data_IF_134340523269
#
_entry.id   IF_134340523269
#
_cell.length_a   1.000
_cell.length_b   1.000
_cell.length_c   1.000
_cell.angle_alpha   90.00
_cell.angle_beta   90.00
_cell.angle_gamma   90.00
#
_symmetry.space_group_name_H-M   'P 1'
#
loop_
_entity.id
_entity.type
_entity.pdbx_description
1 polymer ?
#
# COMPACT_ATOMS: atom_id res chain seq x y z
N UNK A 1 -20.13 23.35 6.39
CA UNK A 1 -20.45 22.56 5.04
C UNK A 1 -19.39 23.21 4.00
N UNK A 2 -18.46 22.16 4.65
CA UNK A 2 -16.71 22.76 3.38
C UNK A 2 -16.67 22.06 2.24
N UNK A 3 -16.92 22.19 1.39
CA UNK A 3 -16.12 21.80 -0.51
C UNK A 3 -14.34 22.10 -0.29
N UNK A 4 -14.38 20.59 -0.26
CA UNK A 4 -12.86 20.50 -0.63
C UNK A 4 -12.87 20.31 -1.86
N UNK A 5 -11.67 21.28 -2.60
CA UNK A 5 -11.33 21.72 -3.73
C UNK A 5 -9.89 21.77 -3.67
N UNK A 6 -9.04 21.35 -4.24
CA UNK A 6 -7.78 21.50 -4.52
C UNK A 6 -6.66 20.59 -3.77
N UNK A 7 -6.10 19.59 -3.98
CA UNK A 7 -5.15 18.89 -3.38
C UNK A 7 -4.25 18.93 -3.89
N UNK A 8 -3.39 20.12 -3.79
CA UNK A 8 -2.36 20.60 -5.08
C UNK A 8 -0.94 19.11 -4.64
N UNK A 9 -1.66 18.09 -6.12
CA UNK A 9 -0.05 17.55 -6.31
C UNK A 9 1.25 16.92 -6.02
N UNK A 10 1.39 17.70 -4.58
CA UNK A 10 3.50 17.33 -4.46
C UNK A 10 3.60 16.55 -3.53
N UNK A 11 2.99 15.92 -2.34
CA UNK A 11 3.12 14.78 -1.69
C UNK A 11 2.74 13.35 -0.99
N UNK A 12 2.42 12.88 -2.38
CA UNK A 12 1.38 11.32 -2.19
C UNK A 12 2.38 10.70 -3.46
N UNK A 13 3.35 9.62 -2.28
CA UNK A 13 3.53 7.86 -2.76
C UNK A 13 4.31 8.47 -3.67
N UNK A 14 5.99 8.03 -3.24
CA UNK A 14 6.90 6.32 -3.24
C UNK A 14 7.42 7.03 -4.91
N UNK A 15 7.91 7.93 -5.29
CA UNK A 15 9.08 8.77 -6.08
C UNK A 15 10.16 9.41 -5.76
N UNK A 16 10.41 10.16 -4.54
CA UNK A 16 11.22 11.22 -4.86
C UNK A 16 12.46 11.22 -3.62
N UNK A 17 12.13 9.90 -2.51
CA UNK A 17 13.46 9.84 -1.77
C UNK A 17 13.29 8.78 -1.15
N UNK A 18 14.14 7.40 -0.98
CA UNK A 18 14.10 6.43 -0.67
C UNK A 18 13.53 5.99 0.83
N UNK A 19 13.61 7.10 1.45
CA UNK A 19 13.32 7.24 3.32
C UNK A 19 11.74 7.99 3.29
N UNK A 20 10.57 7.52 2.98
CA UNK A 20 9.11 7.61 3.20
C UNK A 20 8.51 6.29 3.87
N UNK A 21 8.91 6.42 5.27
CA UNK A 21 8.04 5.34 6.41
C UNK A 21 7.74 6.33 7.28
N UNK A 22 6.71 6.13 8.06
CA UNK A 22 6.27 6.47 9.52
C UNK A 22 5.07 5.36 9.84
N UNK A 23 5.17 5.05 11.37
CA UNK A 23 4.17 4.18 11.37
C UNK A 23 2.96 5.70 11.35
N UNK A 24 1.60 4.43 11.33
CA UNK A 24 0.53 5.67 11.49
C UNK A 24 -0.23 5.78 12.89
N UNK A 25 1.20 6.67 13.41
CA UNK A 25 1.00 7.12 14.72
C UNK A 25 0.62 8.66 14.06
N UNK A 26 -0.97 8.88 14.23
CA UNK A 26 -1.44 10.05 14.32
C UNK A 26 -0.36 11.45 14.67
N UNK A 27 0.26 11.17 15.74
CA UNK A 27 0.78 12.19 16.25
C UNK A 27 2.45 12.74 15.31
N UNK A 28 2.30 12.03 13.93
CA UNK A 28 3.03 11.61 13.18
C UNK A 28 2.68 13.03 11.74
N UNK A 29 1.49 13.17 11.76
CA UNK A 29 0.77 14.16 11.12
C UNK A 29 0.47 15.65 11.07
N UNK A 30 1.16 16.73 11.32
CA UNK A 30 0.77 18.35 11.38
C UNK A 30 -0.16 18.95 10.10
N UNK A 31 -1.20 19.30 10.23
CA UNK A 31 -2.08 20.02 9.51
C UNK A 31 -1.54 21.48 9.43
N UNK A 32 -1.55 22.03 8.38
CA UNK A 32 -1.23 23.31 8.16
C UNK A 32 -2.46 24.10 7.92
N UNK A 33 -3.12 24.53 8.41
CA UNK A 33 -4.10 25.53 7.86
C UNK A 33 -4.01 26.42 7.17
N UNK A 34 -2.63 27.01 7.35
CA UNK A 34 -2.41 28.44 6.40
C UNK A 34 -2.09 27.67 4.82
N UNK A 35 -1.65 26.50 4.59
CA UNK A 35 -1.10 26.00 3.53
C UNK A 35 -2.18 25.28 3.07
N UNK A 36 -3.00 24.28 3.86
CA UNK A 36 -3.85 23.46 3.87
C UNK A 36 -3.03 22.03 3.39
N UNK A 37 -2.00 22.10 3.85
CA UNK A 37 -0.92 20.65 3.71
C UNK A 37 -1.05 19.80 5.05
N UNK A 38 -1.04 18.80 4.57
CA UNK A 38 -0.66 17.92 5.97
C UNK A 38 1.01 17.64 5.92
N UNK A 39 1.74 17.90 7.33
CA UNK A 39 3.30 17.63 7.03
C UNK A 39 3.62 16.75 8.14
N UNK A 40 4.54 15.47 7.48
CA UNK A 40 4.59 14.63 8.07
C UNK A 40 5.99 15.01 8.81
N UNK A 41 5.79 14.46 10.51
CA UNK A 41 7.03 14.88 11.11
C UNK A 41 7.68 14.14 11.79
N UNK A 42 7.74 12.35 11.45
CA UNK A 42 8.48 11.62 11.82
C UNK A 42 8.89 10.37 11.01
N UNK A 43 9.88 10.12 10.83
CA UNK A 43 10.78 9.38 9.65
C UNK A 43 11.59 8.00 10.48
N UNK A 44 10.98 7.87 11.80
CA UNK A 44 11.78 6.82 12.93
C UNK A 44 11.32 5.40 12.35
N UNK A 45 10.75 5.09 11.94
CA UNK A 45 10.61 3.85 10.81
C UNK A 45 11.31 3.64 9.07
N UNK A 46 11.64 4.25 8.79
CA UNK A 46 12.57 4.20 7.59
C UNK A 46 12.71 2.75 7.18
N UNK A 47 12.46 1.81 6.46
CA UNK A 47 13.13 0.54 5.78
C UNK A 47 12.65 0.87 4.16
N UNK A 48 14.01 1.08 3.72
CA UNK A 48 14.05 0.80 2.08
C UNK A 48 13.63 -0.45 1.82
N UNK A 49 12.58 -0.65 0.42
CA UNK A 49 12.54 -1.66 -0.01
C UNK A 49 13.04 -1.35 -1.24
N UNK A 50 13.30 -3.35 -1.78
CA UNK A 50 14.26 -3.94 -3.17
C UNK A 50 13.02 -3.40 -4.09
N UNK A 51 13.74 -2.45 -5.58
CA UNK A 51 12.57 -2.01 -6.46
C UNK A 51 12.07 -3.28 -7.25
N UNK A 52 12.30 -4.35 -7.15
CA UNK A 52 11.75 -5.61 -7.67
C UNK A 52 10.46 -6.12 -6.70
N UNK A 53 10.83 -5.69 -5.38
CA UNK A 53 9.47 -5.83 -4.41
C UNK A 53 8.62 -4.80 -4.53
N UNK A 54 8.96 -3.49 -5.01
CA UNK A 54 7.89 -2.15 -4.70
C UNK A 54 6.72 -2.54 -6.07
N UNK A 55 7.89 -3.19 -7.32
CA UNK A 55 7.46 -3.63 -8.46
C UNK A 55 6.81 -4.33 -8.69
N UNK A 56 6.57 -5.60 -7.75
CA UNK A 56 5.68 -6.57 -7.17
C UNK A 56 4.63 -6.18 -6.50
N UNK A 57 4.84 -5.45 -5.42
CA UNK A 57 3.60 -5.39 -5.03
C UNK A 57 2.79 -4.07 -5.06
N UNK A 58 3.42 -3.70 -6.45
CA UNK A 58 2.13 -2.69 -7.45
C UNK A 58 1.28 -3.48 -8.55
N UNK A 59 1.89 -4.52 -8.77
CA UNK A 59 1.29 -5.32 -9.54
C UNK A 59 0.07 -5.95 -8.43
N UNK A 60 0.90 -6.84 -7.47
CA UNK A 60 -0.09 -7.01 -6.86
C UNK A 60 -1.85 -6.04 -6.25
N UNK A 61 -1.45 -5.41 -5.79
CA UNK A 61 -2.18 -4.37 -5.65
C UNK A 61 -3.30 -3.78 -6.70
N UNK A 62 -2.62 -3.94 -8.13
CA UNK A 62 -3.46 -3.76 -9.05
C UNK A 62 -4.24 -4.72 -9.54
N UNK A 63 -3.79 -5.89 -9.17
CA UNK A 63 -4.47 -7.42 -9.37
C UNK A 63 -5.85 -7.85 -8.35
N UNK A 64 -5.36 -7.17 -6.84
CA UNK A 64 -6.64 -6.94 -5.93
C UNK A 64 -7.69 -5.94 -6.69
N UNK A 65 -7.09 -4.65 -6.85
CA UNK A 65 -7.92 -3.60 -7.52
C UNK A 65 -9.27 -4.07 -8.46
N UNK A 66 -8.77 -4.91 -9.50
CA UNK A 66 -9.47 -5.74 -10.27
C UNK A 66 -10.17 -6.80 -10.33
N UNK A 67 -9.86 -7.68 -9.01
CA UNK A 67 -10.29 -8.74 -9.00
C UNK A 67 -9.87 -9.98 -9.58
N UNK A 68 -8.53 -10.05 -10.26
CA UNK A 68 -7.29 -11.07 -11.52
C UNK A 68 -7.08 -12.01 -9.92
N UNK A 69 -7.78 -13.27 -9.83
CA UNK A 69 -7.62 -14.17 -8.97
C UNK A 69 -6.15 -14.74 -9.72
N UNK A 70 -6.01 -14.87 -10.92
CA UNK A 70 -4.56 -15.94 -11.14
C UNK A 70 -3.49 -14.93 -11.12
N UNK A 71 -3.39 -13.33 -11.42
CA UNK A 71 -2.70 -12.26 -11.25
C UNK A 71 -2.31 -12.31 -9.37
N UNK A 72 -3.20 -12.12 -8.70
CA UNK A 72 -2.92 -12.33 -6.94
C UNK A 72 -2.29 -13.65 -6.48
N UNK A 73 -3.01 -14.91 -7.39
CA UNK A 73 -1.78 -15.51 -6.82
C UNK A 73 -0.37 -15.46 -7.25
N UNK A 74 -0.38 -15.45 -9.04
CA UNK A 74 0.87 -15.76 -9.37
C UNK A 74 1.96 -13.88 -8.49
N UNK A 75 1.48 -12.98 -8.45
CA UNK A 75 2.12 -12.12 -7.82
C UNK A 75 2.41 -12.73 -5.94
N UNK A 76 1.28 -13.37 -5.58
CA UNK A 76 1.75 -13.88 -3.79
C UNK A 76 2.58 -14.74 -3.96
N UNK A 77 2.83 -15.67 -4.77
CA UNK A 77 4.29 -16.01 -5.10
C UNK A 77 6.20 -15.23 -5.08
N UNK A 78 5.91 -14.83 -6.14
CA UNK A 78 6.90 -13.88 -6.54
C UNK A 78 7.10 -12.78 -5.16
N UNK A 79 6.32 -12.58 -4.40
CA UNK A 79 6.54 -11.32 -2.73
C UNK A 79 6.57 -12.78 -1.72
N UNK A 80 6.24 -14.51 -2.02
CA UNK A 80 6.67 -14.61 -0.96
C UNK A 80 5.89 -14.65 0.30
N UNK A 81 4.44 -14.64 -0.16
CA UNK A 81 3.16 -14.56 0.63
C UNK A 81 2.64 -16.22 0.15
N UNK A 82 2.80 -16.63 -0.55
CA UNK A 82 2.70 -18.80 -1.33
C UNK A 82 4.01 -18.94 -1.29
N UNK A 83 4.00 -20.06 -1.17
CA UNK A 83 4.83 -21.24 -1.38
C UNK A 83 4.56 -21.89 -2.64
N UNK A 84 3.84 -22.24 -2.98
CA UNK A 84 3.29 -22.45 -4.29
C UNK A 84 2.19 -24.03 -4.48
N UNK A 85 2.60 -24.41 -3.39
CA UNK A 85 1.90 -26.23 -3.04
C UNK A 85 0.56 -25.73 -1.87
N UNK A 86 0.05 -24.54 -1.81
CA UNK A 86 -0.75 -24.46 -1.12
C UNK A 86 -2.18 -25.21 -1.27
N UNK A 87 -2.95 -25.20 -0.19
CA UNK A 87 -4.07 -25.97 -0.71
C UNK A 87 -4.97 -25.15 -1.29
N UNK A 88 -6.51 -25.27 -1.96
CA UNK A 88 -7.15 -24.81 -2.56
C UNK A 88 -8.13 -23.96 -1.64
N UNK A 89 -8.24 -24.53 -0.24
CA UNK A 89 -8.97 -23.73 0.73
C UNK A 89 -7.86 -22.03 1.30
N UNK A 90 -6.25 -22.46 1.46
CA UNK A 90 -5.87 -21.09 1.48
C UNK A 90 -5.51 -20.18 -0.04
N UNK A 91 -5.97 -20.96 -1.05
CA UNK A 91 -5.51 -19.78 -2.13
C UNK A 91 -6.90 -19.38 -2.18
N UNK A 92 -8.24 -19.77 -1.98
CA UNK A 92 -9.68 -18.79 -1.86
C UNK A 92 -9.69 -18.10 -0.53
N UNK A 93 -9.01 -18.37 0.27
CA UNK A 93 -9.29 -17.67 1.52
C UNK A 93 -7.70 -16.27 1.31
N UNK A 94 -6.67 -16.43 0.76
CA UNK A 94 -5.86 -15.26 0.43
C UNK A 94 -6.16 -14.32 -0.94
N UNK A 95 -6.79 -15.04 -1.76
CA UNK A 95 -7.80 -14.09 -3.07
C UNK A 95 -8.62 -13.17 -2.32
N UNK A 96 -9.40 -13.48 -1.54
CA UNK A 96 -10.16 -13.26 -0.76
C UNK A 96 -10.43 -11.84 -0.46
N UNK A 97 -9.11 -12.35 0.66
CA UNK A 97 -8.63 -11.05 1.19
C UNK A 97 -7.72 -10.46 0.67
N UNK A 98 -7.24 -10.59 -0.65
CA UNK A 98 -6.30 -9.72 -1.44
C UNK A 98 -7.69 -8.55 -1.69
N UNK A 99 -8.77 -9.20 -2.66
CA UNK A 99 -10.03 -8.26 -3.02
C UNK A 99 -10.36 -7.63 -2.00
N UNK A 100 -10.84 -8.01 -0.69
CA UNK A 100 -11.16 -7.27 0.29
C UNK A 100 -10.57 -6.03 0.88
N UNK A 101 -9.07 -6.34 0.74
CA UNK A 101 -8.06 -5.04 0.90
C UNK A 101 -8.11 -4.46 -0.49
N UNK A 102 -8.41 -4.75 -1.72
CA UNK A 102 -8.81 -3.83 -2.76
C UNK A 102 -10.21 -3.33 -2.90
N UNK A 103 -10.90 -3.53 -2.53
CA UNK A 103 -12.11 -2.94 -2.43
C UNK A 103 -12.19 -1.15 -2.16
N UNK A 104 -11.31 -0.42 -1.88
CA UNK A 104 -11.29 0.95 -2.03
C UNK A 104 -10.95 1.53 -3.55
N UNK A 105 -9.80 0.81 -4.21
CA UNK A 105 -9.51 0.64 -5.98
C UNK A 105 -9.93 0.04 -7.02
N UNK A 106 -11.44 -0.58 -6.73
CA UNK A 106 -12.38 -1.42 -7.62
C UNK A 106 -12.71 -0.78 -8.79
N UNK A 107 -13.62 0.57 -7.89
CA UNK A 107 -14.62 1.12 -8.77
C UNK A 107 -14.02 2.64 -9.04
N UNK A 108 -14.37 3.27 -10.35
CA UNK A 108 -14.22 4.32 -10.67
C UNK A 108 -15.31 5.37 -9.47
N UNK A 109 -14.80 6.36 -9.15
CA UNK A 109 -15.50 7.41 -7.99
C UNK A 109 -14.87 7.22 -7.06
N UNK A 110 -15.58 7.87 -5.91
CA UNK A 110 -15.30 8.17 -4.39
C UNK A 110 -15.63 6.72 -3.59
N UNK A 111 -14.42 6.52 -2.70
CA UNK A 111 -15.17 5.54 -2.09
C UNK A 111 -15.27 5.95 -0.79
N UNK A 112 -16.32 5.78 0.33
CA UNK A 112 -16.65 5.75 1.49
C UNK A 112 -15.94 4.59 2.15
N UNK A 113 -14.97 4.57 3.27
CA UNK A 113 -14.40 3.65 3.64
C UNK A 113 -15.31 3.39 5.05
N UNK A 114 -16.20 3.66 5.36
CA UNK A 114 -17.12 3.77 6.52
C UNK A 114 -18.11 2.85 6.20
N UNK A 115 -18.43 2.56 4.90
CA UNK A 115 -19.54 2.08 4.07
C UNK A 115 -19.20 -0.06 4.00
N UNK A 116 -18.25 -0.09 4.38
CA UNK A 116 -17.63 -1.75 4.30
C UNK A 116 -16.88 -1.87 5.33
N UNK A 117 -17.08 -2.82 6.48
CA UNK A 117 -15.69 -3.16 7.44
C UNK A 117 -14.62 -3.88 7.03
N UNK A 118 -13.85 -3.52 6.35
CA UNK A 118 -12.53 -3.79 5.29
C UNK A 118 -11.72 -4.88 6.83
N UNK A 119 -11.83 -4.41 8.32
CA UNK A 119 -10.72 -4.89 9.01
C UNK A 119 -11.67 -6.30 9.48
N UNK A 120 -13.03 -6.12 9.72
CA UNK A 120 -13.58 -7.43 10.12
C UNK A 120 -13.68 -8.26 9.04
N UNK A 121 -13.71 -8.18 7.88
CA UNK A 121 -14.14 -9.18 6.55
C UNK A 121 -12.15 -9.62 6.48
N UNK A 122 -11.59 -8.99 6.38
CA UNK A 122 -10.43 -9.50 6.51
C UNK A 122 -9.83 -10.56 7.92
N UNK A 123 -10.72 -10.36 9.07
CA UNK A 123 -10.49 -10.67 10.08
C UNK A 123 -11.30 -12.05 10.36
N UNK A 124 -11.91 -12.48 9.30
CA UNK A 124 -13.29 -13.57 9.49
C UNK A 124 -12.33 -14.33 8.64
N UNK A 125 -11.36 -13.97 7.48
CA UNK A 125 -10.50 -14.94 6.79
C UNK A 125 -8.80 -15.41 7.62
N UNK A 126 -9.07 -14.57 8.44
CA UNK A 126 -7.71 -14.54 9.43
C UNK A 126 -7.37 -16.11 10.17
N UNK A 127 -8.27 -16.76 10.32
CA UNK A 127 -8.40 -18.01 11.16
C UNK A 127 -8.33 -19.37 10.19
N UNK A 128 -8.65 -19.01 8.82
CA UNK A 128 -8.65 -20.02 7.72
C UNK A 128 -6.95 -20.05 6.69
N UNK A 129 -6.36 -18.66 6.96
CA UNK A 129 -5.40 -18.16 6.55
C UNK A 129 -4.11 -18.55 7.37
N UNK A 130 -4.64 -18.63 8.47
CA UNK A 130 -3.63 -18.41 10.01
C UNK A 130 -3.24 -20.35 10.29
N UNK A 131 -4.39 -21.05 9.74
CA UNK A 131 -4.35 -22.93 9.98
C UNK A 131 -3.80 -23.39 9.37
N UNK A 132 -3.96 -22.71 7.44
CA UNK A 132 -3.58 -23.17 6.35
C UNK A 132 -1.96 -23.08 5.66
N UNK A 133 -1.79 -21.44 5.88
CA UNK A 133 -0.22 -21.22 5.63
C UNK A 133 0.66 -21.99 5.61
N UNK A 134 1.79 -22.16 4.68
CA UNK A 134 3.16 -22.97 5.51
C UNK A 134 3.87 -22.14 5.54
N UNK A 135 3.90 -21.13 5.30
CA UNK A 135 5.11 -19.93 5.55
C UNK A 135 4.50 -19.14 6.15
N UNK A 136 5.36 -17.61 6.90
CA UNK A 136 5.01 -16.43 7.53
C UNK A 136 4.85 -16.28 6.01
N UNK A 137 4.80 -14.66 5.67
CA UNK A 137 4.94 -13.69 4.70
C UNK A 137 6.72 -12.89 5.42
N UNK A 138 6.81 -12.21 4.27
CA UNK A 138 8.36 -11.64 4.54
C UNK A 138 8.00 -10.39 5.43
N UNK A 139 9.20 -10.54 6.35
CA UNK A 139 9.12 -8.78 7.23
C UNK A 139 8.76 -7.59 6.51
N UNK A 140 8.93 -7.99 5.18
CA UNK A 140 9.15 -6.44 4.30
C UNK A 140 7.11 -5.75 4.24
N UNK A 141 6.65 -6.79 4.42
CA UNK A 141 5.17 -6.78 3.87
C UNK A 141 4.70 -6.57 4.99
N UNK A 142 4.55 -6.47 6.35
CA UNK A 142 3.82 -6.24 7.77
C UNK A 142 4.11 -4.98 8.23
N UNK A 143 5.31 -4.07 7.57
CA UNK A 143 5.02 -2.93 7.28
C UNK A 143 4.73 -2.02 5.87
N UNK A 144 4.48 -2.72 5.11
CA UNK A 144 3.55 -2.27 4.42
C UNK A 144 2.29 -2.12 4.17
N UNK A 145 1.39 -3.18 5.00
CA UNK A 145 0.10 -3.37 5.43
C UNK A 145 -0.19 -2.85 6.57
N UNK A 146 0.87 -2.45 7.65
CA UNK A 146 0.66 -1.30 8.76
C UNK A 146 0.31 -0.51 8.09
N UNK A 147 1.28 0.18 7.28
CA UNK A 147 0.89 1.52 6.66
C UNK A 147 -0.67 1.70 5.58
N UNK A 148 -0.90 0.96 5.30
CA UNK A 148 -2.16 0.88 4.50
C UNK A 148 -3.33 0.25 5.19
N UNK A 149 -3.29 -0.28 6.34
CA UNK A 149 -4.22 -0.38 7.55
C UNK A 149 -4.62 1.03 8.28
N UNK A 150 -3.53 1.76 8.81
CA UNK A 150 -3.55 3.27 8.56
C UNK A 150 -4.31 4.51 8.11
N UNK A 151 -3.55 3.96 6.68
CA UNK A 151 -4.63 5.31 5.91
C UNK A 151 -6.05 4.92 5.58
N UNK A 152 -6.49 3.30 5.64
CA UNK A 152 -7.95 2.88 5.63
C UNK A 152 -8.54 3.67 6.90
N UNK A 153 -8.05 3.11 7.99
CA UNK A 153 -8.57 4.01 9.50
C UNK A 153 -8.73 5.22 9.39
N UNK A 154 -8.16 5.76 8.81
CA UNK A 154 -7.61 7.17 8.84
C UNK A 154 -8.48 8.01 7.72
N UNK A 155 -9.21 7.42 6.99
CA UNK A 155 -10.35 7.96 6.07
C UNK A 155 -12.03 7.34 6.83
N UNK A 156 -11.53 6.39 7.42
CA UNK A 156 -12.45 5.82 8.14
C UNK A 156 -13.41 6.67 9.33
N UNK A 157 -12.20 7.28 9.98
CA UNK A 157 -12.30 8.45 11.06
C UNK A 157 -12.60 9.53 10.56
N UNK A 158 -11.97 10.15 9.86
CA UNK A 158 -12.66 11.74 9.11
C UNK A 158 -13.99 11.34 8.34
N UNK A 159 -14.24 10.21 7.87
CA UNK A 159 -15.36 10.59 7.10
C UNK A 159 -15.56 10.92 5.66
N UNK A 160 -14.13 10.78 5.36
CA UNK A 160 -13.95 11.33 3.66
C UNK A 160 -14.30 10.40 2.83
N UNK A 161 -15.04 10.92 1.58
CA UNK A 161 -15.18 9.99 0.31
C UNK A 161 -13.40 9.94 -1.12
N UNK A 162 -13.33 8.95 -0.98
CA UNK A 162 -11.69 9.13 -1.41
C UNK A 162 -11.65 8.65 -2.78
N UNK A 163 -11.13 8.92 -4.17
CA UNK A 163 -11.69 8.40 -5.11
C UNK A 163 -9.96 7.66 -5.44
N UNK A 164 -9.82 6.72 -4.51
CA UNK A 164 -8.79 5.53 -4.57
C UNK A 164 -8.37 5.11 -5.98
N UNK A 165 -9.15 4.74 -6.72
CA UNK A 165 -9.02 4.28 -7.96
C UNK A 165 -8.23 4.93 -9.23
N UNK A 166 -8.45 6.15 -8.42
CA UNK A 166 -8.26 6.71 -9.76
C UNK A 166 -6.62 7.59 -9.36
N UNK A 167 -6.12 7.28 -7.79
CA UNK A 167 -5.59 7.89 -8.00
C UNK A 167 -4.05 6.85 -7.34
N UNK A 168 -4.54 5.32 -7.72
CA UNK A 168 -3.77 4.03 -7.68
C UNK A 168 -3.28 4.64 -9.20
N UNK A 169 -4.25 4.21 -10.24
CA UNK A 169 -3.98 4.76 -11.63
C UNK A 169 -2.88 5.78 -11.67
N UNK A 170 -2.94 6.88 -11.22
CA UNK A 170 -2.27 7.78 -11.42
C UNK A 170 -1.18 7.68 -10.80
N UNK A 171 -0.65 7.08 -9.89
CA UNK A 171 0.36 6.65 -9.56
C UNK A 171 0.77 5.62 -10.62
N UNK A 172 0.49 4.14 -10.65
CA UNK A 172 0.64 3.22 -10.97
C UNK A 172 1.21 3.93 -13.41
N UNK A 173 0.92 4.70 -13.45
CA UNK A 173 0.84 4.93 -14.73
C UNK A 173 2.24 5.93 -14.84
N UNK A 174 2.73 6.66 -13.65
CA UNK A 174 3.87 7.73 -13.53
C UNK A 174 5.12 6.51 -12.70
N UNK A 175 4.88 5.87 -12.17
CA UNK A 175 6.28 4.87 -11.98
C UNK A 175 6.45 3.85 -13.04
N UNK A 176 7.86 3.87 -12.91
CA UNK A 176 8.77 3.26 -13.77
C UNK A 176 9.13 2.23 -12.96
N UNK A 177 8.77 0.89 -13.91
CA UNK A 177 9.56 -0.35 -13.14
C UNK A 177 10.82 -1.12 -13.81
N UNK A 178 11.49 -1.68 -13.06
CA UNK A 178 12.91 -2.07 -13.58
C UNK A 178 13.86 -1.06 -13.04
N UNK A 179 13.66 0.02 -12.67
CA UNK A 179 14.83 0.91 -12.46
C UNK A 179 15.61 0.80 -11.28
N UNK A 180 16.59 -0.06 -11.02
CA UNK A 180 17.53 -0.12 -10.16
C UNK A 180 18.35 1.13 -10.05
N UNK A 181 18.14 1.95 -9.32
CA UNK A 181 18.68 3.10 -8.40
C UNK A 181 20.11 2.79 -8.90
N UNK A 182 21.10 3.07 -9.80
CA UNK A 182 22.55 3.04 -10.47
C UNK A 182 22.69 3.74 -9.07
N UNK A 183 23.77 3.01 -8.15
CA UNK A 183 24.13 4.06 -6.78
C UNK A 183 25.38 4.64 -7.39
N UNK A 184 25.40 5.90 -7.94
CA UNK A 184 25.96 6.83 -8.36
C UNK A 184 27.22 7.03 -7.39
N UNK A 185 28.39 6.62 -8.14
CA UNK A 185 29.14 6.43 -7.22
C UNK A 185 29.55 8.35 -6.94
N UNK A 186 29.72 8.32 -5.80
CA UNK A 186 30.52 9.74 -5.81
C UNK A 186 32.28 8.86 -5.13
N UNK A 187 32.60 8.78 -6.45
CA UNK A 187 34.09 9.20 -6.30
C UNK A 187 34.09 9.80 -7.36
N UNK A 188 34.31 11.40 -6.74
CA UNK A 188 35.95 11.81 -6.87
C UNK A 188 35.96 13.46 -6.43
N UNK A 189 36.83 13.43 -5.89
CA UNK A 189 37.50 14.88 -5.61
C UNK A 189 36.87 15.82 -5.07
N UNK A 190 37.65 16.28 -4.10
CA UNK A 190 39.35 16.57 -4.01
C UNK A 190 39.62 17.42 -2.37
N UNK A 191 40.78 17.24 -1.87
CA UNK A 191 41.27 18.73 -1.12
C UNK A 191 41.45 18.42 0.66
N UNK A 192 42.23 17.88 1.31
CA UNK A 192 43.56 18.19 1.59
C UNK A 192 44.83 17.28 2.36
#
# INVERSE_FOLDING_TARGET
MLKLRHISSNYWMLGQTQDLTTDPNWSNFLYDETTNMINLIDFGAARGYKNSFVDDYLRMVIACANCDRDAVIEMSRMLGFLAGTESEVMLDAHVQAGFIVGLPFSNLGAYDFRSTNIAQSISNLGATILKHRMTPPPDEVYSLHRKLSGAFLACIKLGVFVPCRALLYKVYEKYRFGEEEDGETLRSSSIS
#
